data_IF_074356183405
#
_entry.id   IF_074356183405
#
_cell.length_a   1.000
_cell.length_b   1.000
_cell.length_c   1.000
_cell.angle_alpha   90.00
_cell.angle_beta   90.00
_cell.angle_gamma   90.00
#
_symmetry.space_group_name_H-M   'P 1'
#
loop_
_entity.id
_entity.type
_entity.pdbx_description
1 polymer ?
#
# COMPACT_ATOMS: atom_id res chain seq x y z
N UNK A 1 74.64 -45.78 -2.49
CA UNK A 1 73.39 -45.33 -2.49
C UNK A 1 73.52 -43.60 -2.39
N UNK A 2 73.54 -43.01 -3.11
CA UNK A 2 74.01 -40.96 -3.01
C UNK A 2 73.22 -40.30 -2.17
N UNK A 3 73.20 -39.70 -0.98
CA UNK A 3 72.48 -39.40 -0.42
C UNK A 3 71.72 -37.96 -0.98
N UNK A 4 70.73 -37.99 -0.94
CA UNK A 4 70.41 -36.69 -1.51
C UNK A 4 70.35 -35.84 -0.37
N UNK A 5 71.12 -34.50 -0.17
CA UNK A 5 70.48 -33.38 0.73
C UNK A 5 69.13 -33.02 1.28
N UNK A 6 68.41 -33.08 2.19
CA UNK A 6 67.42 -32.68 2.60
C UNK A 6 66.80 -31.43 2.18
N UNK A 7 68.07 -30.52 1.38
CA UNK A 7 67.37 -29.16 0.54
C UNK A 7 67.47 -29.47 -0.22
N UNK A 8 67.52 -30.58 -1.40
CA UNK A 8 67.39 -31.20 -2.09
C UNK A 8 65.98 -31.49 -2.44
N UNK A 9 65.79 -32.37 -1.44
CA UNK A 9 64.30 -33.21 -1.63
C UNK A 9 63.56 -31.87 -0.90
N UNK A 10 63.73 -31.08 -0.28
CA UNK A 10 62.70 -30.31 0.05
C UNK A 10 62.15 -29.11 -0.72
N UNK A 11 63.15 -28.92 -1.84
CA UNK A 11 63.15 -27.66 -2.92
C UNK A 11 61.98 -28.87 -4.02
N UNK A 12 62.58 -30.14 -3.98
CA UNK A 12 62.19 -30.36 -5.17
C UNK A 12 60.07 -30.77 -4.43
N UNK A 13 60.17 -31.50 -3.33
CA UNK A 13 58.97 -31.35 -3.01
C UNK A 13 57.80 -30.11 -2.82
N UNK A 14 58.60 -28.99 -2.16
CA UNK A 14 58.11 -27.52 -2.50
C UNK A 14 57.51 -27.15 -4.39
N UNK A 15 58.49 -27.56 -5.31
CA UNK A 15 58.46 -27.27 -6.37
C UNK A 15 57.38 -28.35 -7.02
N UNK A 16 57.49 -29.68 -6.88
CA UNK A 16 56.22 -30.51 -7.05
C UNK A 16 55.07 -29.88 -6.61
N UNK A 17 54.84 -29.62 -5.57
CA UNK A 17 53.83 -29.31 -5.04
C UNK A 17 53.36 -27.77 -5.28
N UNK A 18 54.07 -26.74 -6.14
CA UNK A 18 53.82 -25.20 -6.59
C UNK A 18 53.17 -25.84 -7.94
N UNK A 19 54.08 -26.64 -8.46
CA UNK A 19 53.40 -27.05 -10.14
C UNK A 19 52.11 -27.68 -9.80
N UNK A 20 51.93 -28.94 -8.78
CA UNK A 20 50.52 -29.42 -8.28
C UNK A 20 49.21 -28.32 -8.11
N UNK A 21 49.67 -27.49 -7.50
CA UNK A 21 48.90 -25.83 -7.26
C UNK A 21 48.37 -25.77 -8.56
N UNK A 22 49.33 -25.12 -9.12
CA UNK A 22 49.25 -24.65 -10.50
C UNK A 22 48.76 -25.34 -11.56
N UNK A 23 48.37 -26.80 -11.45
CA UNK A 23 47.58 -27.29 -12.32
C UNK A 23 46.38 -27.96 -11.72
N UNK A 24 46.31 -27.37 -10.68
CA UNK A 24 44.34 -27.30 -9.84
C UNK A 24 43.82 -26.15 -9.74
N UNK A 25 44.69 -24.91 -9.64
CA UNK A 25 43.94 -23.41 -10.16
C UNK A 25 43.72 -23.63 -11.62
N UNK A 26 42.44 -23.10 -11.73
CA UNK A 26 41.97 -23.08 -12.75
C UNK A 26 40.95 -23.82 -13.79
N UNK A 27 40.85 -24.87 -13.51
CA UNK A 27 39.58 -25.51 -13.91
C UNK A 27 38.11 -25.41 -13.71
N UNK A 28 37.54 -24.08 -13.02
CA UNK A 28 36.48 -23.47 -12.76
C UNK A 28 36.47 -23.28 -14.38
N UNK A 29 35.90 -24.04 -15.30
CA UNK A 29 35.35 -24.05 -16.44
C UNK A 29 33.57 -23.51 -15.59
N UNK A 30 33.05 -21.90 -15.08
CA UNK A 30 32.06 -21.44 -14.57
C UNK A 30 31.91 -21.22 -15.78
N UNK A 31 30.80 -22.18 -16.51
CA UNK A 31 29.83 -21.82 -17.65
C UNK A 31 28.78 -21.23 -17.15
N UNK A 32 29.13 -19.48 -16.69
CA UNK A 32 27.93 -18.91 -16.34
C UNK A 32 26.64 -19.05 -16.78
N UNK A 33 26.63 -19.46 -18.21
CA UNK A 33 24.78 -19.85 -18.61
C UNK A 33 24.80 -21.50 -18.25
N UNK A 34 25.59 -22.51 -18.10
CA UNK A 34 25.07 -23.44 -18.07
C UNK A 34 23.44 -24.05 -17.12
N UNK A 35 23.70 -23.22 -15.99
CA UNK A 35 22.65 -23.40 -14.88
C UNK A 35 21.56 -21.93 -15.02
N UNK A 36 21.58 -21.12 -15.97
CA UNK A 36 20.84 -19.44 -16.00
C UNK A 36 19.70 -20.27 -16.21
N UNK A 37 19.05 -20.20 -15.76
CA UNK A 37 16.91 -20.01 -15.95
C UNK A 37 16.20 -19.10 -15.49
N UNK A 38 16.34 -17.72 -16.92
CA UNK A 38 15.60 -17.18 -17.43
C UNK A 38 14.06 -17.10 -17.12
N UNK A 39 13.38 -17.59 -16.89
CA UNK A 39 11.73 -18.22 -16.99
C UNK A 39 11.24 -17.25 -15.27
N UNK A 40 10.27 -16.93 -15.73
CA UNK A 40 9.33 -15.74 -14.48
C UNK A 40 8.60 -16.72 -13.72
N UNK A 41 8.52 -16.95 -12.68
CA UNK A 41 8.02 -17.81 -11.63
C UNK A 41 6.73 -17.30 -10.84
N UNK A 42 6.80 -16.11 -10.66
CA UNK A 42 6.52 -15.13 -9.78
C UNK A 42 4.52 -14.71 -10.21
N UNK A 43 4.06 -15.35 -11.34
CA UNK A 43 2.88 -14.39 -11.94
C UNK A 43 2.31 -13.45 -11.24
N UNK A 44 0.87 -13.48 -12.38
CA UNK A 44 0.39 -11.69 -11.85
C UNK A 44 0.17 -11.37 -10.42
N UNK A 45 0.53 -10.29 -10.10
CA UNK A 45 0.23 -9.47 -8.70
C UNK A 45 -0.44 -8.71 -9.17
N UNK A 46 -1.71 -7.99 -8.95
CA UNK A 46 -1.88 -6.79 -9.02
C UNK A 46 -1.91 -6.13 -8.23
N UNK A 47 -1.26 -6.28 -6.68
CA UNK A 47 -0.88 -5.50 -5.95
C UNK A 47 0.86 -4.63 -6.00
N UNK A 48 1.33 -5.50 -6.92
CA UNK A 48 2.22 -4.59 -7.07
C UNK A 48 2.14 -3.39 -8.37
N UNK A 49 2.36 -1.72 -7.99
CA UNK A 49 2.05 -1.30 -8.98
C UNK A 49 2.88 -1.08 -9.50
N UNK A 50 2.66 -1.14 -10.96
CA UNK A 50 3.61 -1.27 -11.95
C UNK A 50 3.03 -0.41 -13.08
N UNK A 51 4.11 1.08 -13.49
CA UNK A 51 3.42 2.21 -14.30
C UNK A 51 4.78 2.19 -15.27
N UNK A 52 4.40 2.85 -16.84
CA UNK A 52 5.48 2.80 -17.64
C UNK A 52 6.64 4.27 -17.23
N UNK A 53 6.04 4.97 -16.44
CA UNK A 53 6.66 6.03 -16.10
C UNK A 53 7.42 6.22 -14.22
N UNK A 54 8.58 6.19 -14.22
CA UNK A 54 9.11 6.66 -12.76
C UNK A 54 7.91 7.52 -12.10
N UNK A 55 7.77 8.58 -12.69
CA UNK A 55 7.36 9.65 -11.80
C UNK A 55 5.43 9.86 -12.33
N UNK A 56 4.61 10.22 -10.97
CA UNK A 56 3.62 10.26 -11.54
C UNK A 56 2.26 11.11 -11.14
N UNK A 57 2.29 12.05 -11.22
CA UNK A 57 1.49 13.06 -10.68
C UNK A 57 0.39 12.78 -10.47
N UNK A 58 -0.21 12.73 -8.80
CA UNK A 58 -1.45 12.60 -8.81
C UNK A 58 -2.85 13.49 -9.32
N UNK A 59 -3.91 12.69 -9.61
CA UNK A 59 -4.91 13.19 -9.58
C UNK A 59 -5.86 13.62 -8.82
N UNK A 60 -6.13 14.43 -7.85
CA UNK A 60 -6.27 16.26 -8.11
C UNK A 60 -4.06 16.23 -7.32
N UNK A 61 -4.07 17.38 -7.94
CA UNK A 61 -2.52 17.61 -7.18
C UNK A 61 -2.83 19.33 -7.28
N UNK A 62 -1.90 19.75 -6.47
CA UNK A 62 -1.63 21.23 -6.07
C UNK A 62 -0.99 22.02 -7.49
N UNK A 63 -0.75 22.60 -8.08
CA UNK A 63 -0.20 23.54 -8.66
C UNK A 63 1.34 23.58 -8.55
N UNK A 64 1.67 23.64 -7.52
CA UNK A 64 3.39 23.16 -7.10
C UNK A 64 3.42 21.53 -6.46
N UNK A 65 2.80 20.20 -7.62
CA UNK A 65 3.14 19.34 -6.27
C UNK A 65 4.25 18.98 -4.94
N UNK A 66 3.30 18.78 -4.20
CA UNK A 66 4.26 18.34 -2.75
C UNK A 66 4.55 16.91 -2.85
N UNK A 67 5.41 16.23 -1.87
CA UNK A 67 6.34 15.35 -2.05
C UNK A 67 4.83 13.80 -1.82
N UNK A 68 3.98 13.91 -1.40
CA UNK A 68 2.79 13.04 -1.65
C UNK A 68 1.88 13.15 -2.58
N UNK A 69 2.10 14.52 -3.81
CA UNK A 69 1.36 14.27 -4.62
C UNK A 69 2.19 13.57 -6.20
N UNK A 70 3.05 13.03 -6.05
CA UNK A 70 3.75 12.35 -6.78
C UNK A 70 4.11 11.01 -6.03
N UNK A 71 3.76 10.10 -7.44
CA UNK A 71 4.37 8.71 -7.28
C UNK A 71 5.31 8.36 -7.49
N UNK A 72 6.51 7.97 -6.86
CA UNK A 72 7.75 7.82 -7.49
C UNK A 72 7.85 6.65 -7.34
N UNK A 73 7.95 5.72 -8.19
CA UNK A 73 8.04 4.04 -8.41
C UNK A 73 9.35 3.58 -9.68
N UNK A 74 10.04 2.38 -9.39
CA UNK A 74 10.49 2.18 -10.59
C UNK A 74 9.31 1.89 -11.55
N UNK A 75 9.84 2.28 -13.11
CA UNK A 75 9.01 2.29 -14.11
C UNK A 75 9.44 1.87 -15.11
N UNK A 76 8.73 1.37 -15.95
CA UNK A 76 9.09 0.00 -17.13
C UNK A 76 10.04 0.74 -17.81
N UNK A 77 9.66 2.31 -18.30
CA UNK A 77 10.79 3.15 -19.39
C UNK A 77 12.25 3.09 -18.57
N UNK A 78 12.29 2.89 -17.51
CA UNK A 78 13.63 3.16 -16.85
C UNK A 78 14.34 1.46 -16.64
N UNK A 79 13.57 0.66 -16.56
CA UNK A 79 13.81 -0.66 -16.23
C UNK A 79 14.35 -1.08 -17.77
N UNK A 80 13.51 -0.76 -19.14
CA UNK A 80 13.97 -1.22 -20.40
C UNK A 80 15.30 -0.40 -20.77
N UNK A 81 15.42 0.70 -20.32
CA UNK A 81 16.44 1.84 -20.77
C UNK A 81 17.75 0.82 -20.10
N UNK A 82 17.81 0.95 -18.84
CA UNK A 82 18.55 0.01 -17.65
C UNK A 82 19.29 -1.17 -18.51
N UNK A 83 18.55 -1.91 -19.14
CA UNK A 83 19.01 -3.46 -19.43
C UNK A 83 18.93 -3.62 -21.20
N UNK A 84 18.04 -3.05 -21.56
CA UNK A 84 18.33 -2.61 -23.29
C UNK A 84 18.86 -1.47 -23.95
N UNK A 85 17.39 -0.04 -23.33
CA UNK A 85 18.36 0.66 -24.28
C UNK A 85 19.21 1.55 -24.13
N UNK A 86 20.65 0.43 -23.93
CA UNK A 86 22.09 0.95 -23.55
C UNK A 86 22.38 1.67 -25.36
N UNK A 87 23.51 2.57 -24.91
CA UNK A 87 24.11 2.88 -26.31
C UNK A 87 24.84 2.14 -27.57
N UNK A 88 25.06 0.86 -26.41
CA UNK A 88 25.61 -0.61 -27.25
C UNK A 88 24.84 -1.63 -27.71
N UNK A 89 23.55 -1.44 -27.72
CA UNK A 89 22.35 -2.22 -28.01
C UNK A 89 21.12 -1.69 -28.05
N UNK A 90 20.27 -1.20 -27.75
CA UNK A 90 18.79 -0.57 -28.22
C UNK A 90 18.95 1.24 -28.17
N UNK A 91 19.84 1.83 -28.12
CA UNK A 91 20.32 3.07 -28.12
C UNK A 91 21.05 3.71 -28.63
N UNK A 92 21.04 5.11 -28.65
CA UNK A 92 21.73 6.16 -29.43
C UNK A 92 21.21 5.63 -31.12
N UNK A 93 22.28 5.42 -31.97
CA UNK A 93 22.37 4.60 -33.33
C UNK A 93 21.72 3.76 -33.59
N UNK A 94 21.63 2.81 -32.56
CA UNK A 94 21.21 1.34 -32.86
C UNK A 94 19.68 1.04 -32.89
N UNK A 95 19.31 0.49 -33.91
CA UNK A 95 17.72 0.28 -33.85
C UNK A 95 17.42 -1.25 -33.28
N UNK A 96 16.16 -1.56 -33.19
CA UNK A 96 15.33 -0.99 -32.20
C UNK A 96 15.69 0.12 -31.17
N UNK A 97 15.02 1.51 -31.29
CA UNK A 97 15.40 2.33 -30.14
C UNK A 97 14.13 1.75 -29.13
N UNK A 98 14.28 2.46 -27.83
CA UNK A 98 13.49 1.91 -26.86
C UNK A 98 12.84 3.32 -26.07
N UNK A 99 13.23 4.41 -26.65
CA UNK A 99 13.40 6.10 -25.81
C UNK A 99 11.95 6.36 -25.76
N UNK A 100 10.90 5.66 -26.18
CA UNK A 100 9.54 6.08 -25.77
C UNK A 100 8.14 5.30 -25.28
N UNK A 101 7.57 5.79 -24.85
CA UNK A 101 6.17 4.77 -24.92
C UNK A 101 6.06 4.11 -26.09
N UNK A 102 5.80 4.64 -27.30
CA UNK A 102 5.42 4.20 -28.38
C UNK A 102 6.38 3.34 -29.25
N UNK A 103 7.22 3.41 -28.47
CA UNK A 103 9.02 2.58 -29.16
C UNK A 103 8.61 1.19 -28.45
N UNK A 104 8.22 1.23 -27.22
CA UNK A 104 8.56 0.41 -26.13
C UNK A 104 6.91 -0.96 -26.68
N UNK A 105 5.95 -0.02 -26.85
CA UNK A 105 4.93 -0.50 -27.60
C UNK A 105 4.84 -0.99 -28.57
N UNK A 106 5.59 -1.20 -29.52
CA UNK A 106 5.91 -1.99 -30.76
C UNK A 106 6.29 -3.01 -30.33
N UNK A 107 6.49 -3.48 -28.97
CA UNK A 107 6.80 -5.45 -28.86
C UNK A 107 5.74 -5.42 -27.74
N UNK A 108 4.90 -5.05 -27.04
CA UNK A 108 3.84 -5.17 -26.54
C UNK A 108 2.54 -5.73 -26.64
N UNK A 109 2.17 -6.43 -26.45
CA UNK A 109 0.15 -7.04 -26.84
C UNK A 109 -0.30 -6.36 -24.97
N UNK A 110 -0.44 -5.65 -25.11
CA UNK A 110 -1.63 -5.08 -24.34
C UNK A 110 -2.49 -5.78 -23.09
N UNK A 111 -2.59 -6.33 -22.55
CA UNK A 111 -3.44 -7.81 -21.61
C UNK A 111 -2.68 -8.83 -21.39
N UNK A 112 -1.99 -8.74 -22.40
CA UNK A 112 -1.54 -10.44 -23.25
C UNK A 112 0.31 -10.42 -22.78
N UNK A 113 1.07 -10.69 -21.55
CA UNK A 113 2.33 -11.02 -21.09
C UNK A 113 2.61 -12.00 -22.69
N UNK A 114 2.19 -13.22 -22.48
CA UNK A 114 2.31 -14.13 -23.57
C UNK A 114 2.58 -14.28 -25.02
N UNK A 115 1.71 -13.12 -25.41
CA UNK A 115 1.42 -12.07 -26.92
C UNK A 115 2.80 -11.50 -26.63
N UNK A 116 3.60 -10.80 -26.22
CA UNK A 116 4.15 -9.71 -26.09
C UNK A 116 5.56 -9.94 -26.66
N UNK A 117 6.57 -9.62 -27.36
CA UNK A 117 8.07 -9.69 -28.01
C UNK A 117 9.04 -9.26 -26.39
N UNK A 118 9.01 -8.46 -26.26
CA UNK A 118 9.24 -7.79 -25.22
C UNK A 118 9.37 -8.54 -23.96
N UNK A 119 8.18 -9.85 -23.51
CA UNK A 119 8.24 -10.96 -22.64
C UNK A 119 8.96 -11.76 -23.04
N UNK A 120 8.94 -12.61 -23.92
CA UNK A 120 9.22 -13.63 -24.50
C UNK A 120 10.41 -12.92 -24.46
N UNK A 121 11.44 -12.19 -25.01
CA UNK A 121 12.64 -12.14 -24.96
C UNK A 121 13.75 -11.79 -23.76
N UNK A 122 12.67 -11.18 -22.83
CA UNK A 122 13.11 -11.30 -21.50
C UNK A 122 13.77 -12.66 -20.65
N UNK A 123 12.28 -13.43 -21.17
CA UNK A 123 12.32 -14.63 -19.92
C UNK A 123 12.65 -15.98 -20.73
N UNK A 124 12.87 -16.10 -21.99
CA UNK A 124 13.42 -17.34 -22.72
C UNK A 124 14.48 -17.66 -22.35
N UNK A 125 14.63 -19.20 -22.75
CA UNK A 125 15.51 -19.87 -22.35
C UNK A 125 16.34 -19.93 -23.78
N UNK A 126 16.17 -19.51 -24.52
CA UNK A 126 16.91 -19.79 -26.08
C UNK A 126 17.66 -18.46 -25.79
N UNK A 127 19.37 -18.84 -25.69
CA UNK A 127 20.00 -17.52 -25.22
C UNK A 127 20.28 -16.85 -26.59
N UNK A 128 20.12 -17.27 -27.57
CA UNK A 128 20.34 -16.65 -29.00
C UNK A 128 19.69 -15.56 -29.80
N UNK A 129 18.18 -15.67 -28.99
CA UNK A 129 16.75 -14.70 -28.95
C UNK A 129 16.95 -13.89 -27.75
N UNK A 130 17.60 -14.44 -26.28
CA UNK A 130 17.52 -13.80 -24.95
C UNK A 130 18.02 -12.33 -25.29
N UNK A 131 17.31 -11.25 -24.63
CA UNK A 131 17.63 -9.81 -24.17
C UNK A 131 17.88 -9.46 -22.99
N UNK A 132 18.35 -9.14 -22.20
CA UNK A 132 19.53 -8.55 -23.23
C UNK A 132 20.32 -10.32 -23.28
N UNK A 133 21.63 -9.95 -24.04
CA UNK A 133 22.39 -11.19 -24.39
C UNK A 133 22.70 -11.62 -23.15
N UNK A 134 22.77 -13.55 -22.95
CA UNK A 134 23.14 -13.76 -22.00
C UNK A 134 24.91 -13.43 -21.03
N UNK A 135 25.56 -13.28 -22.53
CA UNK A 135 26.98 -12.44 -22.53
C UNK A 135 27.23 -11.10 -21.91
N UNK A 136 26.19 -10.14 -21.87
CA UNK A 136 26.27 -9.02 -21.76
C UNK A 136 26.42 -8.67 -19.91
N UNK A 137 26.43 -9.72 -18.96
CA UNK A 137 26.17 -9.90 -18.03
C UNK A 137 25.23 -8.51 -16.76
N UNK A 138 24.23 -8.26 -17.73
CA UNK A 138 23.33 -7.70 -17.61
C UNK A 138 22.26 -8.26 -17.59
N UNK A 139 21.68 -9.14 -16.66
CA UNK A 139 20.34 -9.71 -16.64
C UNK A 139 19.40 -9.12 -15.78
N UNK A 140 17.94 -8.90 -15.95
CA UNK A 140 17.05 -8.67 -15.63
C UNK A 140 16.47 -9.69 -14.05
N UNK A 141 16.60 -8.86 -13.02
CA UNK A 141 16.45 -9.79 -11.72
C UNK A 141 14.49 -9.82 -12.37
N UNK A 142 14.01 -10.89 -10.82
CA UNK A 142 12.92 -11.30 -10.90
C UNK A 142 11.88 -10.46 -10.43
N UNK A 143 12.38 -9.33 -9.93
CA UNK A 143 11.60 -8.02 -9.39
C UNK A 143 11.30 -7.22 -10.65
N UNK A 144 12.29 -6.84 -11.70
CA UNK A 144 12.29 -6.28 -12.42
C UNK A 144 11.12 -7.13 -13.92
N UNK A 145 11.49 -8.23 -13.58
CA UNK A 145 10.56 -8.81 -14.93
C UNK A 145 9.19 -8.66 -14.38
N UNK A 146 8.96 -8.85 -12.98
CA UNK A 146 7.78 -8.81 -12.10
C UNK A 146 6.51 -7.53 -12.40
N UNK A 147 7.62 -6.42 -12.34
CA UNK A 147 7.06 -4.99 -12.69
C UNK A 147 6.32 -4.72 -14.49
N UNK A 148 7.39 -5.42 -15.34
CA UNK A 148 6.95 -5.72 -17.07
C UNK A 148 5.55 -6.20 -16.68
N UNK A 149 5.31 -7.61 -16.26
CA UNK A 149 4.46 -8.63 -16.83
C UNK A 149 3.15 -7.70 -16.18
N UNK A 150 3.28 -7.40 -15.24
CA UNK A 150 1.84 -6.56 -14.44
C UNK A 150 1.81 -5.71 -15.05
N UNK A 151 2.58 -4.44 -15.22
CA UNK A 151 2.06 -3.44 -16.37
C UNK A 151 1.76 -4.06 -17.75
N UNK A 152 2.27 -4.97 -18.31
CA UNK A 152 1.81 -6.03 -19.56
C UNK A 152 0.02 -6.38 -19.49
N UNK A 153 0.30 -6.95 -18.14
CA UNK A 153 -0.92 -7.07 -17.66
C UNK A 153 -1.85 -6.51 -17.45
N UNK A 154 -1.96 -5.35 -16.69
CA UNK A 154 -2.51 -4.24 -16.37
C UNK A 154 -3.05 -3.34 -17.95
N UNK A 155 -2.60 -4.20 -19.04
CA UNK A 155 -2.66 -3.60 -20.53
C UNK A 155 -1.85 -2.35 -20.63
N UNK A 156 -0.74 -2.48 -20.49
CA UNK A 156 0.45 -1.93 -20.86
C UNK A 156 0.90 -0.01 -20.89
N UNK A 157 -0.38 0.46 -19.60
CA UNK A 157 -0.99 2.16 -20.06
C UNK A 157 0.56 2.81 -19.90
N UNK A 158 0.32 4.03 -20.37
CA UNK A 158 1.29 5.02 -20.85
C UNK A 158 0.65 5.86 -19.36
N UNK A 159 0.27 6.01 -19.10
CA UNK A 159 -0.36 6.82 -17.47
C UNK A 159 -1.58 5.98 -16.68
N UNK A 160 -1.19 5.18 -15.13
CA UNK A 160 -2.22 4.70 -14.29
C UNK A 160 -3.53 5.46 -14.16
N UNK A 161 -4.62 4.59 -14.23
CA UNK A 161 -5.65 4.79 -13.35
C UNK A 161 -6.35 3.86 -12.50
N UNK A 162 -7.45 3.88 -12.12
CA UNK A 162 -7.99 3.55 -10.80
C UNK A 162 -7.84 1.84 -10.68
N UNK A 163 -7.73 1.34 -12.04
CA UNK A 163 -7.58 -0.21 -12.08
C UNK A 163 -6.17 -0.61 -11.41
N UNK A 164 -4.83 0.37 -12.20
CA UNK A 164 -3.57 0.32 -11.33
C UNK A 164 -3.29 0.57 -9.86
N UNK A 165 -3.97 2.01 -9.39
CA UNK A 165 -3.81 2.84 -8.15
C UNK A 165 -4.33 1.26 -7.15
N UNK A 166 -6.01 1.27 -7.61
CA UNK A 166 -6.62 0.35 -5.87
C UNK A 166 -6.04 -0.81 -5.22
N UNK A 167 -5.89 -2.04 -6.00
CA UNK A 167 -5.16 -3.17 -5.50
C UNK A 167 -4.17 -2.80 -4.68
N UNK A 168 -2.89 -2.08 -5.46
CA UNK A 168 -1.92 -1.66 -4.55
C UNK A 168 -1.93 -0.86 -3.67
N UNK A 169 -2.23 0.35 -3.59
CA UNK A 169 -3.43 1.02 -2.24
C UNK A 169 -3.81 0.56 -1.12
N UNK A 170 -4.84 -0.24 -1.55
CA UNK A 170 -5.75 -1.37 -0.77
C UNK A 170 -4.45 -2.04 0.51
N UNK A 171 -3.40 -2.77 -0.61
CA UNK A 171 -2.60 -3.69 -0.29
C UNK A 171 -2.01 -2.89 0.73
N UNK A 172 -1.43 -1.67 0.26
CA UNK A 172 -0.09 -0.47 1.46
C UNK A 172 -1.39 -0.59 2.81
N UNK A 173 -2.82 -0.05 2.90
CA UNK A 173 -3.32 -0.05 3.31
C UNK A 173 -3.54 -1.12 4.48
N UNK A 174 -3.84 -2.57 3.92
CA UNK A 174 -3.77 -3.68 4.98
C UNK A 174 -2.66 -4.21 5.79
N UNK A 175 -1.50 -4.01 4.58
CA UNK A 175 -0.19 -4.57 4.85
C UNK A 175 0.43 -3.42 6.06
N UNK A 176 0.48 -2.74 5.69
CA UNK A 176 0.82 -0.87 6.95
C UNK A 176 0.10 -1.62 7.93
N UNK A 177 -1.52 -0.82 7.81
CA UNK A 177 -2.14 0.06 9.00
C UNK A 177 -2.58 -1.49 10.12
N UNK A 178 -3.31 -2.47 9.00
CA UNK A 178 -3.43 -3.32 10.12
C UNK A 178 -2.46 -4.31 10.44
N UNK A 179 -1.18 -4.76 10.08
CA UNK A 179 -0.20 -5.63 9.90
C UNK A 179 0.52 -5.74 11.57
N UNK A 180 0.46 -4.50 12.15
CA UNK A 180 0.97 -4.17 13.40
C UNK A 180 0.25 -4.62 14.16
N UNK A 181 -1.39 -4.84 14.07
CA UNK A 181 -2.26 -4.89 14.96
C UNK A 181 -2.97 -4.15 15.50
N UNK A 182 -2.79 -2.74 15.21
CA UNK A 182 -3.03 -1.26 15.78
C UNK A 182 -4.30 -0.81 14.99
N UNK A 183 -4.84 -1.25 13.51
CA UNK A 183 -6.07 -1.15 13.12
C UNK A 183 -6.13 -2.30 12.38
N UNK A 184 -6.65 -3.64 13.55
CA UNK A 184 -6.86 -4.96 13.15
C UNK A 184 -8.28 -5.24 13.76
N UNK A 185 -9.23 -5.86 13.26
CA UNK A 185 -10.40 -6.23 13.39
C UNK A 185 -10.21 -7.14 15.44
N UNK A 186 -9.24 -7.57 15.63
CA UNK A 186 -8.89 -8.40 16.50
C UNK A 186 -9.28 -7.21 17.73
N UNK A 187 -7.99 -5.77 17.40
CA UNK A 187 -7.85 -4.73 17.86
C UNK A 187 -8.94 -3.78 18.60
N UNK A 188 -9.59 -4.06 17.22
CA UNK A 188 -10.98 -3.28 17.33
C UNK A 188 -11.98 -3.60 18.28
N UNK A 189 -11.92 -4.92 18.08
CA UNK A 189 -13.19 -6.13 19.01
C UNK A 189 -12.38 -5.72 19.74
N UNK A 190 -11.26 -6.06 20.13
CA UNK A 190 -10.68 -5.95 21.61
C UNK A 190 -10.82 -5.07 22.90
N UNK A 191 -10.40 -3.67 22.27
CA UNK A 191 -11.35 -2.45 22.49
C UNK A 191 -12.61 -2.83 23.57
N UNK A 192 -13.89 -3.48 22.80
CA UNK A 192 -14.90 -3.78 23.09
C UNK A 192 -14.72 -4.96 24.22
N UNK A 193 -14.65 -5.83 23.82
CA UNK A 193 -13.59 -7.16 24.98
C UNK A 193 -13.20 -6.53 26.23
N UNK A 194 -11.99 -6.03 26.20
CA UNK A 194 -11.50 -5.28 27.66
C UNK A 194 -12.48 -4.71 28.29
N UNK A 195 -13.85 -3.44 27.72
CA UNK A 195 -14.66 -2.97 28.43
C UNK A 195 -16.11 -4.00 28.71
N UNK A 196 -15.71 -5.33 28.75
CA UNK A 196 -16.68 -6.05 29.59
C UNK A 196 -18.14 -5.48 28.34
N UNK A 197 -17.96 -5.91 26.95
CA UNK A 197 -19.21 -5.24 26.11
C UNK A 197 -19.28 -6.35 25.07
N UNK A 198 -18.55 -7.42 25.21
CA UNK A 198 -19.06 -8.76 24.71
C UNK A 198 -20.02 -10.00 25.43
N UNK A 199 -20.68 -10.28 25.31
CA UNK A 199 -21.96 -11.09 26.10
C UNK A 199 -21.03 -12.53 25.72
N UNK A 200 -20.87 -14.05 27.00
CA UNK A 200 -20.20 -15.02 26.62
C UNK A 200 -18.74 -15.06 26.47
N UNK A 201 -17.84 -13.75 26.73
CA UNK A 201 -16.73 -13.64 26.94
C UNK A 201 -15.95 -14.34 28.20
N UNK A 202 -14.72 -15.19 27.85
CA UNK A 202 -14.22 -15.37 28.42
C UNK A 202 -12.66 -14.96 28.70
N UNK A 203 -11.73 -15.21 29.68
CA UNK A 203 -10.26 -14.57 29.54
C UNK A 203 -9.58 -15.15 28.68
N UNK A 204 -9.91 -16.92 27.95
CA UNK A 204 -9.31 -17.19 26.34
C UNK A 204 -9.36 -16.63 25.29
N UNK A 205 -10.65 -15.76 25.44
CA UNK A 205 -11.13 -15.09 24.40
C UNK A 205 -10.49 -13.92 23.86
N UNK A 206 -9.40 -13.65 24.91
CA UNK A 206 -8.52 -12.25 24.89
C UNK A 206 -6.98 -12.75 24.60
N UNK A 207 -6.40 -11.41 24.11
CA UNK A 207 -5.02 -11.56 24.48
C UNK A 207 -4.72 -9.92 24.50
N UNK A 208 -2.95 -9.75 24.46
CA UNK A 208 -2.50 -8.25 24.64
C UNK A 208 -1.92 -8.77 23.18
N UNK A 209 -1.11 -7.25 22.91
CA UNK A 209 -0.40 -6.75 22.22
C UNK A 209 0.11 -5.18 22.38
N UNK A 210 1.46 -5.52 22.43
CA UNK A 210 2.34 -3.99 22.57
C UNK A 210 2.73 -3.33 21.60
N UNK A 211 2.61 -2.15 21.15
CA UNK A 211 3.08 -1.85 20.18
C UNK A 211 4.10 -0.23 20.64
N UNK A 212 5.50 -0.55 20.07
CA UNK A 212 6.38 0.23 20.37
C UNK A 212 6.17 1.30 19.25
N UNK A 213 6.47 2.54 19.43
CA UNK A 213 6.18 3.56 18.19
C UNK A 213 8.23 3.66 17.99
N UNK A 214 8.60 3.59 17.00
CA UNK A 214 10.35 3.40 16.54
C UNK A 214 10.90 4.57 16.84
N UNK A 215 9.91 5.97 16.93
CA UNK A 215 10.35 6.87 16.05
C UNK A 215 10.57 8.03 18.37
N UNK A 216 9.55 7.58 18.94
CA UNK A 216 9.36 7.87 19.86
C UNK A 216 9.56 7.52 21.70
N UNK A 217 9.34 5.88 21.07
CA UNK A 217 9.74 4.89 21.75
C UNK A 217 8.60 4.32 23.08
N UNK A 218 7.32 5.54 22.39
CA UNK A 218 5.80 5.45 23.31
C UNK A 218 5.54 3.60 23.23
N UNK A 219 5.37 3.01 24.37
CA UNK A 219 4.28 1.70 24.45
C UNK A 219 2.98 1.82 24.46
N UNK A 220 2.29 1.78 23.32
CA UNK A 220 0.98 1.61 23.34
C UNK A 220 0.21 0.02 23.49
N UNK A 221 -0.61 -0.34 24.58
CA UNK A 221 -0.96 -1.46 24.59
C UNK A 221 -2.67 -1.61 24.36
N UNK A 222 -2.71 -2.78 23.64
CA UNK A 222 -4.07 -2.65 23.27
C UNK A 222 -4.49 -4.58 23.68
N UNK A 223 -5.75 -4.88 23.70
CA UNK A 223 -6.11 -5.97 23.65
C UNK A 223 -6.96 -6.00 22.38
N UNK A 224 -6.68 -7.43 22.25
CA UNK A 224 -7.29 -8.44 21.36
C UNK A 224 -8.12 -9.12 21.33
N UNK A 225 -9.07 -9.26 20.52
CA UNK A 225 -10.09 -10.35 20.85
C UNK A 225 -9.68 -11.41 19.60
N UNK A 226 -9.41 -12.62 20.58
CA UNK A 226 -8.69 -13.88 19.53
C UNK A 226 -9.69 -14.92 18.50
N UNK A 227 -10.91 -14.89 20.02
CA UNK A 227 -11.63 -15.64 19.48
C UNK A 227 -12.60 -15.33 17.96
N UNK A 228 -12.05 -15.72 16.90
CA UNK A 228 -12.39 -15.47 15.40
C UNK A 228 -13.92 -15.77 15.27
N UNK A 229 -14.31 -16.48 15.80
CA UNK A 229 -16.52 -16.65 15.70
C UNK A 229 -16.70 -15.59 16.59
N UNK A 230 -16.40 -15.13 17.59
CA UNK A 230 -17.26 -14.10 18.16
C UNK A 230 -16.48 -12.45 17.40
N UNK A 231 -15.21 -12.67 16.80
CA UNK A 231 -14.16 -11.70 16.37
C UNK A 231 -15.47 -11.42 15.22
N UNK A 232 -15.67 -11.94 14.45
CA UNK A 232 -16.44 -12.06 13.05
C UNK A 232 -17.89 -11.30 13.71
N UNK A 233 -18.69 -12.19 14.40
CA UNK A 233 -20.31 -12.09 14.95
C UNK A 233 -20.07 -10.02 15.05
N UNK A 234 -19.46 -9.90 16.26
CA UNK A 234 -19.61 -8.75 17.07
C UNK A 234 -18.94 -7.48 15.81
N UNK A 235 -18.06 -7.73 14.80
CA UNK A 235 -17.50 -6.82 14.04
C UNK A 235 -18.46 -6.75 12.86
N UNK A 236 -19.25 -7.54 12.44
CA UNK A 236 -19.83 -7.95 11.47
C UNK A 236 -21.39 -6.47 11.85
N UNK A 237 -21.82 -7.14 13.03
CA UNK A 237 -23.08 -6.54 13.63
C UNK A 237 -22.60 -5.16 13.90
N UNK A 238 -21.47 -4.73 14.35
CA UNK A 238 -21.00 -3.35 14.48
C UNK A 238 -21.12 -2.53 13.14
N UNK A 239 -21.04 -3.38 12.20
CA UNK A 239 -20.75 -2.48 10.78
C UNK A 239 -22.38 -2.31 10.39
N UNK A 240 -22.84 -3.35 10.42
CA UNK A 240 -24.13 -3.40 9.96
C UNK A 240 -24.57 -1.97 10.73
N UNK A 241 -24.81 -2.53 12.00
CA UNK A 241 -25.71 -1.23 12.90
C UNK A 241 -25.00 0.87 12.47
N UNK A 242 -24.05 0.67 12.06
CA UNK A 242 -23.40 1.94 11.29
C UNK A 242 -24.00 2.14 10.24
N UNK A 243 -23.97 1.26 9.23
CA UNK A 243 -24.44 1.75 7.80
C UNK A 243 -25.82 1.49 7.54
N UNK A 244 -26.71 1.27 8.69
CA UNK A 244 -28.28 0.89 9.13
C UNK A 244 -28.56 2.41 9.59
N UNK A 245 -27.77 2.95 10.58
CA UNK A 245 -28.21 4.16 11.56
C UNK A 245 -28.11 5.19 10.57
N UNK A 246 -26.58 4.88 9.47
CA UNK A 246 -27.04 6.63 9.02
C UNK A 246 -27.20 6.77 7.86
N UNK A 247 -28.04 5.26 7.20
CA UNK A 247 -28.72 5.54 6.24
C UNK A 247 -30.00 6.70 6.40
N UNK A 248 -30.89 6.73 7.36
CA UNK A 248 -31.75 6.97 8.09
C UNK A 248 -31.38 7.48 9.39
N UNK A 249 -31.03 8.67 10.22
CA UNK A 249 -30.68 8.78 11.48
C UNK A 249 -31.85 8.93 12.21
N UNK A 250 -32.93 9.26 11.44
CA UNK A 250 -34.18 9.15 12.33
C UNK A 250 -34.74 8.25 12.66
N UNK A 251 -35.18 7.48 11.93
CA UNK A 251 -36.04 6.28 11.62
C UNK A 251 -35.28 5.19 12.19
N UNK A 252 -33.65 4.74 12.17
CA UNK A 252 -32.87 4.18 12.64
C UNK A 252 -32.09 4.69 13.80
N UNK A 253 -32.44 5.74 14.25
CA UNK A 253 -32.40 6.25 16.01
C UNK A 253 -32.41 4.95 16.82
N UNK A 254 -32.66 4.06 16.62
CA UNK A 254 -32.79 2.93 17.78
C UNK A 254 -31.59 1.76 17.24
N UNK A 255 -30.77 1.88 16.26
CA UNK A 255 -29.75 1.08 15.44
C UNK A 255 -28.71 2.12 15.64
N UNK A 256 -28.49 3.21 16.60
CA UNK A 256 -27.49 3.50 16.88
C UNK A 256 -26.63 2.77 16.91
N UNK A 257 -24.63 2.96 16.59
CA UNK A 257 -23.82 1.90 16.52
C UNK A 257 -24.14 1.30 17.94
N UNK A 258 -24.44 -0.29 17.87
CA UNK A 258 -23.68 -1.28 18.97
C UNK A 258 -25.01 -1.48 20.16
N UNK A 259 -26.35 -1.40 19.18
CA UNK A 259 -27.41 -1.81 20.26
C UNK A 259 -27.09 -3.42 20.65
N UNK A 260 -26.88 -4.40 20.08
CA UNK A 260 -26.68 -5.86 19.81
C UNK A 260 -25.80 -6.49 20.83
N UNK A 261 -25.23 -5.24 22.03
CA UNK A 261 -24.79 -6.03 23.15
C UNK A 261 -25.29 -4.94 24.21
N UNK A 262 -25.59 -5.37 25.33
CA UNK A 262 -26.03 -4.82 26.50
C UNK A 262 -25.10 -3.13 27.30
N UNK A 263 -25.63 -2.22 26.45
CA UNK A 263 -25.36 -0.65 27.13
C UNK A 263 -24.71 0.06 26.51
N UNK A 264 -24.99 0.66 25.35
CA UNK A 264 -24.26 1.83 24.37
C UNK A 264 -23.87 2.96 25.77
N UNK A 265 -22.40 2.44 25.94
CA UNK A 265 -21.73 3.38 27.03
C UNK A 265 -20.57 3.55 26.80
N UNK A 266 -19.52 2.75 25.84
CA UNK A 266 -18.28 2.75 25.55
C UNK A 266 -18.02 4.44 24.81
N UNK A 267 -17.59 4.86 25.34
CA UNK A 267 -15.77 6.15 25.46
C UNK A 267 -14.87 5.15 24.75
N UNK A 268 -14.96 3.95 24.25
CA UNK A 268 -14.13 3.10 23.65
C UNK A 268 -14.09 4.03 22.35
N UNK A 269 -13.27 4.92 22.20
CA UNK A 269 -12.84 5.54 20.74
C UNK A 269 -11.33 4.63 20.21
N UNK A 270 -11.94 3.40 19.50
CA UNK A 270 -11.17 2.38 18.77
C UNK A 270 -11.69 3.12 16.66
N UNK A 271 -10.60 3.17 16.26
CA UNK A 271 -10.75 3.23 14.98
C UNK A 271 -10.95 1.53 14.16
N UNK A 272 -11.74 1.87 13.66
CA UNK A 272 -12.13 0.26 13.06
C UNK A 272 -11.18 -0.36 12.42
N UNK A 273 -11.38 -1.57 11.90
CA UNK A 273 -10.17 -2.46 11.13
C UNK A 273 -10.02 -1.88 9.64
N UNK A 274 -9.03 -2.04 9.06
CA UNK A 274 -7.90 -1.82 7.64
C UNK A 274 -8.03 -2.53 7.17
N UNK A 275 -8.66 -3.85 7.70
CA UNK A 275 -8.16 -5.10 7.24
C UNK A 275 -9.19 -5.70 5.79
N UNK A 276 -9.54 -5.04 5.27
CA UNK A 276 -10.05 -5.22 2.88
C UNK A 276 -10.59 -3.93 3.19
N UNK A 277 -10.98 -4.03 1.97
CA UNK A 277 -11.59 -2.80 1.34
C UNK A 277 -13.05 -2.21 2.01
N UNK A 278 -14.15 -3.23 2.38
CA UNK A 278 -15.45 -2.78 3.21
C UNK A 278 -14.57 -2.15 4.27
N UNK A 279 -13.79 -2.68 5.09
CA UNK A 279 -13.57 -2.14 6.34
C UNK A 279 -12.92 -0.44 6.15
N UNK A 280 -12.25 -0.31 4.79
CA UNK A 280 -11.61 0.90 4.59
C UNK A 280 -12.41 1.38 3.72
N UNK A 281 -13.29 1.42 3.26
CA UNK A 281 -14.89 2.06 2.80
C UNK A 281 -15.51 2.44 3.90
N UNK A 282 -15.65 1.85 4.71
CA UNK A 282 -16.39 2.11 6.09
C UNK A 282 -16.21 3.14 6.73
N UNK A 283 -14.39 3.57 7.04
CA UNK A 283 -13.90 4.27 7.78
C UNK A 283 -13.78 6.12 6.90
N UNK A 284 -13.72 5.23 5.51
CA UNK A 284 -14.05 7.04 4.74
C UNK A 284 -15.06 7.47 4.82
N UNK A 285 -16.32 6.89 5.06
CA UNK A 285 -18.27 6.96 4.82
C UNK A 285 -18.27 7.34 5.90
N UNK A 286 -18.17 6.56 7.17
CA UNK A 286 -18.51 6.88 8.46
C UNK A 286 -17.24 6.68 9.58
N UNK A 287 -16.13 8.25 9.37
CA UNK A 287 -14.87 8.25 10.34
C UNK A 287 -15.21 8.07 11.45
N UNK A 288 -14.28 7.44 12.32
CA UNK A 288 -14.04 7.02 13.39
C UNK A 288 -14.79 8.18 14.95
N UNK A 289 -14.33 9.53 14.24
CA UNK A 289 -14.83 11.05 14.94
C UNK A 289 -16.13 10.91 14.63
N UNK A 290 -17.28 10.36 13.93
CA UNK A 290 -18.55 10.35 14.08
C UNK A 290 -19.04 8.98 14.56
N UNK A 291 -18.57 8.09 13.92
CA UNK A 291 -19.09 6.31 15.29
C UNK A 291 -18.69 6.20 15.82
N UNK A 292 -17.76 6.94 17.05
CA UNK A 292 -17.42 6.98 18.30
C UNK A 292 -16.65 7.73 18.80
N UNK A 293 -17.15 8.38 19.92
CA UNK A 293 -16.31 9.76 20.74
C UNK A 293 -16.17 9.17 22.00
N UNK A 294 -14.67 10.02 22.63
CA UNK A 294 -14.76 10.00 23.88
C UNK A 294 -15.73 10.70 24.98
N UNK A 295 -16.54 11.35 24.19
CA UNK A 295 -17.46 12.42 24.95
C UNK A 295 -19.17 11.73 24.76
N UNK A 296 -20.11 12.41 25.13
CA UNK A 296 -21.43 12.01 24.77
C UNK A 296 -22.01 13.13 23.90
N UNK A 297 -22.66 12.59 23.09
CA UNK A 297 -22.95 13.51 21.74
C UNK A 297 -24.18 13.74 21.33
N UNK A 298 -25.19 12.67 22.64
CA UNK A 298 -26.52 12.81 22.39
C UNK A 298 -27.01 12.31 23.66
N UNK A 299 -28.26 12.76 24.86
CA UNK A 299 -28.93 12.20 25.61
C UNK A 299 -30.22 12.30 24.90
N UNK A 300 -30.58 11.20 25.29
CA UNK A 300 -31.95 10.98 24.70
C UNK A 300 -33.02 11.62 26.12
N UNK A 301 -33.64 12.56 25.62
CA UNK A 301 -34.44 13.08 26.72
C UNK A 301 -35.35 12.42 27.42
N UNK A 302 -36.14 11.77 27.26
CA UNK A 302 -37.39 10.04 27.60
C UNK A 302 -36.36 9.43 28.86
N UNK A 303 -35.73 8.74 28.20
CA UNK A 303 -34.95 7.45 28.67
C UNK A 303 -33.65 7.90 29.68
N UNK A 304 -33.41 9.43 29.26
CA UNK A 304 -31.76 9.46 29.61
C UNK A 304 -30.45 8.55 29.26
N UNK A 305 -30.84 7.99 28.18
CA UNK A 305 -29.84 7.27 27.48
C UNK A 305 -28.59 8.39 27.23
N UNK A 306 -27.17 7.85 27.55
CA UNK A 306 -26.34 8.93 26.62
C UNK A 306 -25.68 7.71 25.71
N UNK A 307 -25.23 8.60 24.45
CA UNK A 307 -24.85 8.44 23.27
C UNK A 307 -23.31 8.80 22.49
N UNK A 308 -22.48 8.02 22.32
CA UNK A 308 -20.96 8.71 22.26
C UNK A 308 -21.56 8.86 20.56
N UNK A 309 -21.90 8.57 19.50
CA UNK A 309 -21.88 8.83 18.52
C UNK A 309 -23.14 10.21 17.73
N UNK A 310 -22.58 10.43 16.91
CA UNK A 310 -23.23 11.85 16.64
C UNK A 310 -24.68 11.70 15.51
N UNK A 311 -25.41 12.58 15.21
CA UNK A 311 -26.54 12.57 14.91
C UNK A 311 -26.12 12.62 12.90
N UNK A 312 -24.89 13.05 12.73
CA UNK A 312 -24.86 13.27 11.22
C UNK A 312 -23.28 12.81 10.72
N UNK A 313 -23.30 11.86 9.90
CA UNK A 313 -21.92 11.87 9.52
C UNK A 313 -21.02 12.23 8.91
N UNK A 314 -21.72 13.37 8.41
CA UNK A 314 -20.68 14.84 7.66
C UNK A 314 -20.55 15.99 8.72
N UNK A 315 -20.93 15.68 10.03
CA UNK A 315 -20.49 16.48 10.95
C UNK A 315 -18.87 16.03 11.73
N UNK A 316 -18.37 15.25 10.61
CA UNK A 316 -17.10 14.88 11.11
C UNK A 316 -15.81 15.93 11.46
N UNK A 317 -15.27 15.43 12.27
CA UNK A 317 -13.83 16.29 12.84
C UNK A 317 -12.15 15.64 12.23
N UNK A 318 -12.88 14.39 11.42
CA UNK A 318 -11.85 14.08 11.22
C UNK A 318 -12.17 12.81 10.18
N UNK A 319 -11.18 12.38 8.84
CA UNK A 319 -11.38 11.55 7.49
C UNK A 319 -9.99 10.69 7.63
N UNK A 320 -10.38 9.70 6.27
CA UNK A 320 -9.50 8.75 6.40
C UNK A 320 -8.39 9.65 5.61
N UNK A 321 -8.28 10.17 4.33
CA UNK A 321 -7.06 10.56 3.85
C UNK A 321 -6.31 11.08 4.44
N UNK A 322 -6.90 12.13 5.22
CA UNK A 322 -6.34 13.20 5.90
C UNK A 322 -5.04 12.88 7.30
N UNK A 323 -5.28 11.23 7.20
CA UNK A 323 -4.29 10.46 8.34
C UNK A 323 -3.32 9.78 7.82
N UNK A 324 -4.07 9.55 6.20
CA UNK A 324 -2.98 9.30 5.49
C UNK A 324 -1.63 10.14 4.50
N UNK A 325 -2.12 11.19 4.73
CA UNK A 325 -1.46 12.42 3.95
C UNK A 325 -1.57 13.56 4.60
N UNK A 326 -0.25 13.78 5.32
CA UNK A 326 0.28 15.27 6.04
C UNK A 326 -0.01 16.42 5.26
N UNK A 327 -0.01 16.44 3.75
CA UNK A 327 0.06 17.47 2.92
C UNK A 327 -1.67 17.91 3.08
N UNK A 328 -2.06 17.46 3.32
CA UNK A 328 -4.04 17.66 3.33
C UNK A 328 -4.31 18.41 4.71
N UNK A 329 -5.39 19.57 4.49
CA UNK A 329 -6.00 19.99 5.89
C UNK A 329 -6.99 19.74 5.26
N UNK A 330 -7.94 19.13 6.30
CA UNK A 330 -9.58 18.94 6.33
C UNK A 330 -10.56 19.35 7.11
N UNK A 331 -11.63 19.82 6.36
CA UNK A 331 -12.26 20.52 6.82
C UNK A 331 -13.81 19.97 6.90
N UNK A 332 -14.41 20.07 7.93
CA UNK A 332 -15.25 19.71 8.30
C UNK A 332 -16.83 19.73 7.46
N UNK A 333 -17.44 18.89 6.89
CA UNK A 333 -18.03 19.18 5.40
C UNK A 333 -19.23 19.80 6.27
N UNK A 334 -19.67 19.89 7.52
CA UNK A 334 -20.45 20.54 7.87
C UNK A 334 -20.70 22.08 8.39
N UNK A 335 -19.23 21.98 9.18
CA UNK A 335 -19.03 23.48 9.44
C UNK A 335 -18.09 24.59 8.86
N UNK A 336 -17.27 23.53 8.35
CA UNK A 336 -15.84 24.50 7.32
C UNK A 336 -15.45 24.72 8.47
N UNK A 337 -14.91 23.98 9.84
CA UNK A 337 -13.61 24.40 10.81
C UNK A 337 -12.82 23.61 10.15
N UNK A 338 -11.41 23.97 10.23
CA UNK A 338 -10.38 23.34 9.80
C UNK A 338 -9.81 22.65 10.90
N UNK A 339 -9.27 21.23 10.56
CA UNK A 339 -8.99 20.96 11.48
C UNK A 339 -7.43 20.87 11.51
N UNK A 340 -6.82 20.21 12.32
CA UNK A 340 -5.16 20.57 12.15
C UNK A 340 -4.43 19.56 11.66
N UNK A 341 -3.37 20.35 10.98
CA UNK A 341 -2.75 19.17 10.10
C UNK A 341 -2.21 17.90 10.63
N UNK A 342 -2.52 16.32 9.95
CA UNK A 342 -2.16 15.47 10.26
C UNK A 342 -2.01 14.29 9.42
N UNK A 343 -1.48 13.22 9.70
CA UNK A 343 -0.95 12.40 8.68
C UNK A 343 -0.45 10.95 9.70
N UNK A 344 -1.48 10.70 10.59
CA UNK A 344 -0.70 10.24 11.87
C UNK A 344 -0.46 8.30 11.76
N UNK A 345 -1.32 8.28 10.76
CA UNK A 345 -1.49 6.69 10.03
C UNK A 345 -0.27 6.30 9.19
N UNK A 346 0.11 7.49 8.57
CA UNK A 346 1.27 7.10 7.83
C UNK A 346 2.69 7.95 9.03
N UNK A 347 2.43 7.97 9.86
CA UNK A 347 3.39 8.34 11.24
C UNK A 347 4.06 9.78 10.61
N UNK A 348 3.16 10.53 9.72
CA UNK A 348 3.27 12.29 9.79
C UNK A 348 4.50 12.04 8.73
N UNK A 349 4.87 11.28 7.67
CA UNK A 349 5.33 10.61 6.78
C UNK A 349 6.95 10.06 6.82
N UNK A 350 6.76 9.51 7.76
CA UNK A 350 8.47 8.78 7.92
C UNK A 350 7.65 7.25 8.39
N UNK A 351 6.66 6.64 8.33
CA UNK A 351 6.08 5.27 8.69
C UNK A 351 5.86 4.38 6.91
N UNK A 352 5.05 5.24 6.41
CA UNK A 352 4.53 5.07 4.79
C UNK A 352 5.33 6.32 4.02
N UNK A 353 5.64 5.51 3.02
CA UNK A 353 6.91 6.47 1.94
C UNK A 353 6.04 6.98 1.34
N UNK A 354 6.63 8.84 0.82
CA UNK A 354 5.66 10.03 -0.06
C UNK A 354 5.10 9.41 -0.78
N UNK A 355 5.56 8.33 -1.89
CA UNK A 355 4.66 7.91 -2.83
C UNK A 355 3.82 6.41 -2.79
N UNK A 356 4.31 5.86 -1.63
CA UNK A 356 2.99 4.82 -1.42
C UNK A 356 1.64 5.91 -0.69
N UNK A 357 2.12 7.13 0.37
CA UNK A 357 1.16 8.08 0.12
C UNK A 357 0.15 8.61 -0.96
N UNK A 358 0.92 9.03 -2.23
CA UNK A 358 0.95 9.53 -3.00
C UNK A 358 0.12 8.50 -3.99
N UNK A 359 0.24 7.40 -4.31
CA UNK A 359 -0.80 6.01 -4.44
C UNK A 359 -2.16 6.00 -3.59
N UNK A 360 -1.71 5.78 -2.78
CA UNK A 360 -3.26 5.85 -1.66
C UNK A 360 -3.67 7.28 -1.88
N UNK A 361 -3.76 8.41 -2.14
CA UNK A 361 -4.04 9.22 -2.99
C UNK A 361 -4.83 9.15 -3.87
N UNK A 362 -4.06 8.27 -4.91
CA UNK A 362 -4.57 8.20 -6.17
C UNK A 362 -5.32 7.74 -6.21
N UNK A 363 -5.68 6.38 -5.47
CA UNK A 363 -7.11 5.49 -5.42
C UNK A 363 -7.69 6.09 -4.68
N UNK A 364 -8.10 7.13 -3.57
CA UNK A 364 -8.96 7.87 -2.87
C UNK A 364 -9.85 8.62 -3.82
N UNK A 365 -9.36 9.80 -4.50
CA UNK A 365 -10.25 10.16 -5.58
C UNK A 365 -10.39 9.95 -6.61
N UNK A 366 -10.01 9.04 -7.16
CA UNK A 366 -10.07 8.17 -8.28
C UNK A 366 -11.07 7.58 -8.46
N UNK A 367 -11.70 6.38 -6.69
CA UNK A 367 -12.40 5.47 -6.60
C UNK A 367 -14.00 5.82 -6.65
N UNK A 368 -14.88 5.52 -7.32
CA UNK A 368 -16.18 5.89 -7.52
C UNK A 368 -16.90 5.75 -6.12
N UNK A 369 -16.49 4.22 -5.55
CA UNK A 369 -17.16 4.07 -4.31
C UNK A 369 -16.88 4.99 -2.89
N UNK A 370 -16.06 5.95 -3.17
CA UNK A 370 -15.96 7.04 -2.33
C UNK A 370 -16.84 8.22 -2.88
N UNK A 371 -17.50 8.67 -2.45
CA UNK A 371 -18.60 9.66 -2.71
C UNK A 371 -17.90 10.99 -2.51
N UNK A 372 -18.40 12.45 -3.55
CA UNK A 372 -17.93 13.84 -4.02
C UNK A 372 -17.59 14.21 -2.44
N UNK A 373 -18.74 14.00 -1.69
CA UNK A 373 -18.93 14.54 -0.62
C UNK A 373 -17.65 14.74 0.23
N UNK A 374 -17.08 13.28 0.22
CA UNK A 374 -15.83 12.91 0.90
C UNK A 374 -14.71 12.79 -0.02
N UNK A 375 -14.39 13.26 -0.95
CA UNK A 375 -13.35 14.29 -1.53
C UNK A 375 -13.32 15.39 -2.01
N UNK A 376 -14.55 16.86 -2.20
CA UNK A 376 -14.53 17.56 -3.18
C UNK A 376 -15.60 18.42 -2.07
N UNK A 377 -16.52 17.79 -1.03
CA UNK A 377 -16.87 18.36 0.03
C UNK A 377 -18.75 18.58 -1.12
N UNK A 378 -19.90 19.12 -0.07
CA UNK A 378 -21.31 18.93 -1.09
C UNK A 378 -20.87 20.25 -1.77
N UNK A 379 -21.70 20.11 -2.84
CA UNK A 379 -22.08 21.16 -3.78
C UNK A 379 -23.54 21.98 -3.34
N UNK A 380 -22.90 22.83 -2.61
CA UNK A 380 -24.34 23.38 -2.01
C UNK A 380 -25.07 24.61 -2.81
N UNK A 381 -26.08 24.65 -3.80
CA UNK A 381 -26.83 25.49 -4.64
C UNK A 381 -26.24 26.16 -5.72
N UNK A 382 -25.35 25.15 -6.69
CA UNK A 382 -24.74 25.46 -7.36
C UNK A 382 -23.20 26.44 -7.30
N UNK A 383 -23.28 26.76 -5.70
CA UNK A 383 -22.00 27.15 -5.10
C UNK A 383 -21.05 26.47 -4.93
N UNK A 384 -19.97 26.46 -5.76
CA UNK A 384 -18.64 25.81 -4.93
C UNK A 384 -18.57 26.03 -3.61
N UNK A 385 -18.47 25.17 -2.82
CA UNK A 385 -18.22 25.37 -1.08
C UNK A 385 -16.14 25.07 -1.54
N UNK A 386 -15.59 25.95 -0.75
CA UNK A 386 -14.22 26.03 -1.01
C UNK A 386 -13.70 24.56 -1.29
N UNK A 387 -14.11 23.82 -1.04
CA UNK A 387 -13.42 22.29 -0.70
C UNK A 387 -13.45 21.78 0.93
N UNK A 388 -13.30 20.41 0.74
CA UNK A 388 -13.10 20.05 2.22
C UNK A 388 -11.84 18.89 2.38
N UNK A 389 -10.62 19.31 1.47
CA UNK A 389 -9.24 19.35 1.39
C UNK A 389 -8.35 20.78 0.91
N UNK A 390 -7.69 20.80 2.01
CA UNK A 390 -6.96 22.38 1.21
C UNK A 390 -5.66 21.95 1.39
N UNK A 391 -4.69 21.97 -0.06
CA UNK A 391 -3.08 21.87 0.24
C UNK A 391 -2.75 22.20 1.21
N UNK A 392 -1.42 21.89 2.05
CA UNK A 392 -1.16 22.23 3.81
C UNK A 392 0.02 23.60 2.63
N UNK A 393 0.48 23.39 1.52
CA UNK A 393 1.84 24.00 1.19
C UNK A 393 1.01 25.36 0.41
N UNK A 394 0.10 25.41 -0.93
CA UNK A 394 -0.15 26.75 -1.49
C UNK A 394 -1.17 27.22 -0.94
N UNK A 395 -2.06 26.50 -0.11
CA UNK A 395 -3.10 26.81 0.77
C UNK A 395 -4.61 27.06 -0.44
N UNK A 396 -3.92 26.13 -0.96
CA UNK A 396 -5.25 26.06 -2.24
C UNK A 396 -6.31 24.76 -1.86
N UNK A 397 -7.55 25.16 -2.34
CA UNK A 397 -8.43 24.02 -2.14
C UNK A 397 -8.52 22.96 -3.18
N UNK A 398 -9.09 21.74 -3.48
CA UNK A 398 -9.16 20.71 -3.82
C UNK A 398 -10.61 20.61 -4.22
N UNK A 399 -10.92 20.87 -5.79
CA UNK A 399 -12.16 21.05 -6.27
C UNK A 399 -12.13 20.26 -7.27
N UNK A 400 -13.70 19.67 -7.77
CA UNK A 400 -14.15 19.21 -8.69
C UNK A 400 -13.38 19.50 -10.22
#
# INVERSE_FOLDING_TARGET
MKKISSIKAVTLFLGVMITSASVFQCTKEFNPIKDLNRSYTGGADSTVFAAFYDNNVVNPADLTPDVNDVMKFRGIQTIVHEYCGTSNCHGGSIAPKFDTYADIMKFVTPGSPESSKLWEFITTNDFNKAMPPVNSNHELNTTDKGLIYNWIKNGAKEKPTLADFRPAAIRLITDGCASANCHSQATATGGWARKGLIAGLTSADTSQYTYINPITGAASVYCQLTNKTLLNQVWTAYKDSVKKFYSDTVAFASFRPWKTVSTPISASSTRGPLNNYDDILMDVLYPKSVRTNSTVQYTDPVTLKQYYVKGDYLNSSDNFIRRMDSTLIYHNIRTGVAASKNGSMAYDDGGAKPSEVALIKAWYFADPNIPDVWKYGPTLNATPLPGIFKYNKSGNFIKR
#
